data_IF_512230635169
#
_entry.id   IF_512230635169
#
_cell.length_a   1.000
_cell.length_b   1.000
_cell.length_c   1.000
_cell.angle_alpha   90.00
_cell.angle_beta   90.00
_cell.angle_gamma   90.00
#
_symmetry.space_group_name_H-M   'P 1'
#
loop_
_entity.id
_entity.type
_entity.pdbx_description
1 polymer ?
#
# COMPACT_ATOMS: atom_id res chain seq x y z
N UNK A 1 3.34 19.37 -15.34
CA UNK A 1 4.52 20.41 -15.32
C UNK A 1 5.43 19.29 -14.58
N UNK A 2 6.45 19.16 -15.36
CA UNK A 2 7.58 18.42 -15.00
C UNK A 2 9.29 19.18 -14.61
N UNK A 3 9.92 18.66 -13.78
CA UNK A 3 11.22 19.05 -13.66
C UNK A 3 11.99 18.62 -14.80
N UNK A 4 11.74 18.09 -15.41
CA UNK A 4 12.93 17.59 -16.82
C UNK A 4 12.68 18.43 -17.84
N UNK A 5 13.95 18.71 -18.32
CA UNK A 5 14.52 19.57 -19.40
C UNK A 5 13.34 19.58 -20.58
N UNK A 6 13.16 20.34 -21.71
CA UNK A 6 12.05 19.92 -23.02
C UNK A 6 13.08 18.76 -23.76
N UNK A 7 14.07 18.51 -23.65
CA UNK A 7 14.34 17.74 -24.88
C UNK A 7 14.30 16.44 -24.41
N UNK A 8 13.83 16.25 -22.75
CA UNK A 8 13.41 14.72 -22.72
C UNK A 8 12.70 14.58 -22.03
N UNK A 9 11.43 15.46 -22.20
CA UNK A 9 10.25 15.67 -21.77
C UNK A 9 9.31 15.18 -22.85
N UNK A 10 9.66 13.89 -23.94
CA UNK A 10 8.98 13.90 -24.93
C UNK A 10 7.52 12.83 -24.37
N UNK A 11 6.55 12.75 -24.68
CA UNK A 11 5.61 12.44 -25.09
C UNK A 11 6.02 10.81 -24.45
N UNK A 12 5.87 10.08 -25.09
CA UNK A 12 6.41 8.59 -24.50
C UNK A 12 7.09 8.30 -22.74
N UNK A 13 8.16 9.27 -22.64
CA UNK A 13 8.86 9.50 -21.18
C UNK A 13 7.75 9.73 -20.19
N UNK A 14 6.94 10.84 -20.67
CA UNK A 14 5.63 11.56 -19.29
C UNK A 14 4.81 10.48 -19.60
N UNK A 15 4.35 9.68 -20.79
CA UNK A 15 3.33 8.77 -20.44
C UNK A 15 3.91 7.51 -19.68
N UNK A 16 5.08 7.64 -19.61
CA UNK A 16 5.71 5.72 -18.77
C UNK A 16 5.75 6.30 -17.58
N UNK A 17 6.24 7.36 -17.35
CA UNK A 17 6.07 8.26 -15.99
C UNK A 17 4.66 8.10 -15.09
N UNK A 18 3.53 8.70 -16.19
CA UNK A 18 1.89 8.77 -15.80
C UNK A 18 1.88 7.52 -15.32
N UNK A 19 2.47 6.54 -16.19
CA UNK A 19 1.57 5.01 -15.62
C UNK A 19 2.18 4.57 -14.61
N UNK A 20 3.28 5.01 -14.21
CA UNK A 20 4.16 4.12 -13.04
C UNK A 20 3.94 5.09 -11.96
N UNK A 21 3.68 6.23 -11.59
CA UNK A 21 3.01 6.68 -10.90
C UNK A 21 1.27 6.44 -10.35
N UNK A 22 1.08 5.76 -11.63
CA UNK A 22 -0.64 5.15 -10.95
C UNK A 22 -0.40 3.97 -10.80
N UNK A 23 0.67 3.13 -10.75
CA UNK A 23 0.77 2.08 -10.12
C UNK A 23 0.53 2.19 -8.44
N UNK A 24 1.08 2.94 -8.09
CA UNK A 24 0.75 3.67 -6.72
C UNK A 24 -0.59 3.52 -6.17
N UNK A 25 -1.15 4.43 -7.26
CA UNK A 25 -2.70 4.35 -6.52
C UNK A 25 -3.05 3.01 -6.65
N UNK A 26 -3.24 2.03 -7.62
CA UNK A 26 -4.12 0.53 -8.06
C UNK A 26 -3.06 -0.34 -6.81
N UNK A 27 -1.49 -0.24 -6.54
CA UNK A 27 -0.83 -1.30 -5.44
C UNK A 27 -1.50 -1.16 -4.10
N UNK A 28 -1.24 0.38 -3.82
CA UNK A 28 -1.25 0.93 -2.40
C UNK A 28 -2.64 1.80 -2.26
N UNK A 29 -3.58 2.48 -2.56
CA UNK A 29 -4.56 3.32 -2.35
C UNK A 29 -5.25 2.49 -2.65
N UNK A 30 -5.99 1.78 -3.64
CA UNK A 30 -7.19 1.05 -3.85
C UNK A 30 -7.17 -0.43 -2.77
N UNK A 31 -5.73 -0.88 -2.29
CA UNK A 31 -5.57 -1.94 -1.32
C UNK A 31 -5.93 -1.69 0.11
N UNK A 32 -5.58 -0.17 0.58
CA UNK A 32 -5.78 0.43 2.05
C UNK A 32 -7.35 0.48 1.58
N UNK A 33 -8.14 1.43 0.47
CA UNK A 33 -9.13 1.22 0.88
C UNK A 33 -10.06 0.75 0.49
N UNK A 34 -9.99 -0.62 -0.20
CA UNK A 34 -10.87 -1.71 -0.15
C UNK A 34 -10.65 -2.95 0.73
N UNK A 35 -9.35 -3.47 0.56
CA UNK A 35 -8.84 -4.35 1.25
C UNK A 35 -8.74 -4.12 3.05
N UNK A 36 -8.41 -3.14 3.49
CA UNK A 36 -8.58 -2.56 4.59
C UNK A 36 -9.66 -1.36 5.20
N UNK A 37 -10.60 -1.71 4.38
CA UNK A 37 -11.45 -0.33 4.44
C UNK A 37 -11.63 0.70 5.06
N UNK A 38 -10.38 1.27 4.60
CA UNK A 38 -9.81 2.61 4.81
C UNK A 38 -11.30 3.70 5.12
N UNK A 39 -11.84 3.65 3.58
CA UNK A 39 -12.58 4.60 3.62
C UNK A 39 -14.01 4.84 4.64
N UNK A 40 -14.06 3.25 5.12
CA UNK A 40 -15.63 3.33 5.89
C UNK A 40 -14.68 3.78 7.71
N UNK A 41 -13.41 3.58 7.82
CA UNK A 41 -12.91 3.92 8.86
C UNK A 41 -13.25 4.69 9.55
N UNK A 42 -14.34 4.74 11.50
CA UNK A 42 -14.52 6.10 11.83
C UNK A 42 -13.46 6.24 12.88
N UNK A 43 -12.51 6.37 12.82
CA UNK A 43 -11.28 6.60 13.76
C UNK A 43 -10.74 7.94 13.04
N UNK A 44 -11.37 8.97 14.40
CA UNK A 44 -10.92 10.38 13.94
C UNK A 44 -10.65 10.93 15.25
N UNK A 45 -9.94 10.55 16.08
CA UNK A 45 -9.55 11.19 17.50
C UNK A 45 -8.23 11.06 17.54
N UNK A 46 -7.43 12.68 17.77
CA UNK A 46 -6.51 12.49 17.98
C UNK A 46 -5.30 11.92 16.92
N UNK A 47 -4.16 11.13 17.23
CA UNK A 47 -3.13 10.97 15.88
C UNK A 47 -3.53 9.59 15.60
N UNK A 48 -5.02 8.88 15.83
CA UNK A 48 -5.33 7.84 15.85
C UNK A 48 -5.45 7.23 13.80
N UNK A 49 -5.73 8.82 13.27
CA UNK A 49 -6.23 8.61 11.84
C UNK A 49 -4.84 8.16 11.38
N UNK A 50 -3.30 8.46 11.52
CA UNK A 50 -2.41 8.92 11.00
C UNK A 50 -1.29 7.28 11.74
N UNK A 51 -1.67 7.22 12.96
CA UNK A 51 -1.26 5.51 13.25
C UNK A 51 -2.20 4.68 12.85
N UNK A 52 -2.83 4.32 12.34
CA UNK A 52 -3.45 3.39 11.84
C UNK A 52 -3.35 3.89 10.24
N UNK A 53 -3.07 5.01 9.60
CA UNK A 53 -2.58 4.68 8.18
C UNK A 53 -1.19 4.04 7.97
N UNK A 54 -0.59 4.56 9.23
CA UNK A 54 0.84 3.85 9.55
C UNK A 54 0.74 2.24 9.48
N UNK A 55 -0.10 1.76 10.53
CA UNK A 55 -0.23 0.64 10.42
C UNK A 55 -0.33 -0.46 9.04
N UNK A 56 -1.32 0.05 8.64
CA UNK A 56 -2.03 -0.70 7.08
C UNK A 56 -0.80 -0.53 5.94
N UNK A 57 0.24 0.56 6.50
CA UNK A 57 1.31 0.71 5.16
C UNK A 57 2.29 -0.72 5.79
N UNK A 58 2.42 -0.43 7.29
CA UNK A 58 3.43 -1.80 7.43
C UNK A 58 2.66 -2.83 7.12
N UNK A 59 1.73 -3.53 7.33
CA UNK A 59 1.52 -4.73 7.52
C UNK A 59 1.03 -4.72 5.84
N UNK A 60 1.41 -4.17 4.88
CA UNK A 60 1.04 -3.97 3.68
C UNK A 60 2.46 -4.49 2.70
N UNK A 61 3.65 -3.73 3.79
CA UNK A 61 4.89 -3.81 2.96
C UNK A 61 5.27 -5.52 3.56
N UNK A 62 4.90 -5.88 4.94
CA UNK A 62 5.39 -6.72 5.31
C UNK A 62 5.12 -8.07 4.59
N UNK A 63 3.74 -7.98 3.83
CA UNK A 63 2.95 -9.05 2.83
C UNK A 63 3.15 -9.08 1.95
N UNK A 64 3.55 -7.62 0.87
CA UNK A 64 4.50 -7.72 -0.23
C UNK A 64 6.46 -8.72 0.16
N UNK A 65 6.88 -8.04 0.99
CA UNK A 65 8.40 -8.51 1.50
C UNK A 65 8.29 -10.26 1.70
N UNK A 66 6.71 -11.09 1.88
CA UNK A 66 7.05 -12.29 2.52
C UNK A 66 6.21 -12.83 1.34
N UNK A 67 6.06 -11.99 0.04
CA UNK A 67 5.60 -12.71 -1.36
C UNK A 67 4.34 -12.78 -1.79
N UNK A 68 3.45 -12.44 -0.98
CA UNK A 68 2.38 -11.84 -1.26
C UNK A 68 1.50 -11.26 -2.00
N UNK A 69 1.40 -11.68 -3.67
CA UNK A 69 1.36 -10.72 -4.50
C UNK A 69 -0.45 -10.32 -4.64
N UNK A 70 -1.09 -11.32 -3.53
CA UNK A 70 -2.80 -10.32 -3.60
C UNK A 70 -2.77 -10.68 -1.96
N UNK A 71 -2.93 -9.48 -1.33
CA UNK A 71 -3.19 -8.77 -0.03
C UNK A 71 -3.89 -9.73 0.90
N UNK A 72 -5.25 -9.60 0.56
CA UNK A 72 -6.22 -10.42 0.60
C UNK A 72 -5.84 -11.24 0.95
N UNK A 73 -5.49 -12.37 -0.01
CA UNK A 73 -5.09 -13.77 0.48
C UNK A 73 -4.07 -13.84 1.95
N UNK A 74 -2.67 -12.83 1.89
CA UNK A 74 -2.00 -13.26 2.71
C UNK A 74 -2.83 -12.54 4.05
N UNK A 75 -4.05 -11.69 4.51
CA UNK A 75 -4.61 -11.34 5.70
C UNK A 75 -5.38 -12.70 5.64
N UNK A 76 -6.27 -13.03 5.01
CA UNK A 76 -6.68 -14.12 5.42
C UNK A 76 -5.56 -15.34 5.99
N UNK A 77 -4.56 -15.65 5.22
CA UNK A 77 -3.43 -16.91 5.90
C UNK A 77 -3.30 -16.15 7.32
N UNK A 78 -2.98 -15.18 7.80
CA UNK A 78 -2.51 -14.65 8.92
C UNK A 78 -4.09 -14.17 10.00
N UNK A 79 -5.36 -14.44 9.37
CA UNK A 79 -6.28 -14.09 10.49
C UNK A 79 -6.19 -15.36 11.26
N UNK A 80 -6.13 -16.81 10.65
CA UNK A 80 -6.30 -17.35 11.48
C UNK A 80 -5.04 -17.99 12.38
N UNK A 81 -3.82 -17.44 12.22
CA UNK A 81 -2.65 -17.64 12.89
C UNK A 81 -1.80 -17.01 13.40
N UNK A 82 -2.15 -16.50 14.56
CA UNK A 82 -1.27 -15.11 15.02
C UNK A 82 0.26 -15.25 15.58
N UNK A 83 0.72 -16.83 15.40
CA UNK A 83 1.95 -17.00 15.46
C UNK A 83 2.81 -16.62 14.56
N UNK A 84 2.23 -17.10 13.10
CA UNK A 84 2.66 -16.80 11.43
C UNK A 84 3.00 -15.42 11.40
N UNK A 85 2.27 -14.39 11.89
CA UNK A 85 1.28 -12.86 12.04
C UNK A 85 2.72 -12.76 12.97
N UNK A 86 3.21 -13.05 14.38
CA UNK A 86 4.26 -12.58 14.77
C UNK A 86 5.84 -13.08 14.34
N UNK A 87 5.44 -14.00 13.93
CA UNK A 87 7.25 -14.69 13.24
C UNK A 87 7.39 -13.39 11.76
N UNK A 88 6.07 -12.90 11.07
CA UNK A 88 6.67 -11.92 10.20
C UNK A 88 6.79 -10.50 10.95
N UNK A 89 7.11 -9.86 11.92
CA UNK A 89 7.17 -9.05 12.23
C UNK A 89 8.51 -9.21 13.43
N UNK A 90 9.18 -10.39 13.16
CA UNK A 90 10.59 -10.55 13.94
C UNK A 90 10.15 -11.27 15.67
N UNK A 91 8.91 -11.23 15.68
CA UNK A 91 8.82 -11.86 17.28
C UNK A 91 8.07 -13.10 17.44
#
# INVERSE_FOLDING_TARGET
MTSMATEKADSKTLLELVRGHWTIETSLHWVRDVTFDKDRSQIRTGSAPRVFASIRNLAISLLRLHGFKNIASGLRKLSWNAELALAMIGV
#
